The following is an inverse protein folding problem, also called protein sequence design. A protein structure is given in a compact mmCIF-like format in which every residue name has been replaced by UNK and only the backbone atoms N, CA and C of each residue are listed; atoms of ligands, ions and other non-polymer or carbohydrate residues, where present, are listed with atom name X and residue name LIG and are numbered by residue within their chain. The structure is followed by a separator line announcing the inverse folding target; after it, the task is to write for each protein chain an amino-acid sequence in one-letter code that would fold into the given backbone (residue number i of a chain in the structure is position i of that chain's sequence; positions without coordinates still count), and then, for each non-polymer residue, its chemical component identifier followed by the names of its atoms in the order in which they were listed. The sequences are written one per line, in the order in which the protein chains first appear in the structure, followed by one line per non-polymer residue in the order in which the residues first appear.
data_IF_033759424520
#
_entry.id   IF_033759424520
#
_cell.length_a   1.000
_cell.length_b   1.000
_cell.length_c   1.000
_cell.angle_alpha   90.00
_cell.angle_beta   90.00
_cell.angle_gamma   90.00
#
_symmetry.space_group_name_H-M   'P 1'
#
loop_
_entity.id
_entity.type
_entity.pdbx_description
1 polymer ?
#
# COMPACT_ATOMS: atom_id res chain seq x y z
N UNK A 1 11.29 27.10 -21.34
CA UNK A 1 11.44 25.76 -21.01
C UNK A 1 12.69 25.27 -21.74
N UNK A 2 13.76 25.29 -20.86
CA UNK A 2 15.51 24.17 -21.61
C UNK A 2 14.86 22.67 -21.87
N UNK A 3 15.14 22.31 -22.76
CA UNK A 3 15.02 20.88 -22.96
C UNK A 3 16.41 20.50 -22.04
N UNK A 4 15.78 19.17 -21.51
CA UNK A 4 16.44 18.66 -20.92
C UNK A 4 17.27 17.41 -21.46
N UNK A 5 18.52 17.68 -21.81
CA UNK A 5 19.59 16.71 -21.92
C UNK A 5 19.58 15.29 -21.60
N UNK A 6 19.51 14.21 -22.34
CA UNK A 6 19.61 12.75 -21.62
C UNK A 6 21.21 12.47 -21.46
N UNK A 7 20.93 11.87 -20.69
CA UNK A 7 22.70 11.09 -19.96
C UNK A 7 22.76 10.04 -20.95
N UNK A 8 22.25 9.48 -21.32
CA UNK A 8 22.28 7.94 -21.55
C UNK A 8 21.01 7.42 -22.22
N UNK A 9 20.97 7.03 -24.00
CA UNK A 9 19.58 6.41 -23.81
C UNK A 9 19.63 4.87 -23.85
N UNK A 10 18.83 3.97 -23.78
CA UNK A 10 18.62 2.86 -23.90
C UNK A 10 17.61 1.74 -24.43
N UNK A 11 17.97 1.46 -25.19
CA UNK A 11 16.93 0.61 -26.41
C UNK A 11 16.96 -1.18 -26.10
N UNK A 12 15.80 -1.19 -25.97
CA UNK A 12 14.92 -3.08 -25.07
C UNK A 12 14.29 -3.09 -25.57
N UNK A 13 13.70 -4.19 -25.65
CA UNK A 13 12.04 -4.91 -26.26
C UNK A 13 11.07 -5.09 -24.74
N UNK A 14 10.16 -4.63 -24.40
CA UNK A 14 9.55 -4.29 -23.64
C UNK A 14 9.08 -6.40 -23.57
N UNK A 15 8.93 -6.74 -22.33
CA UNK A 15 8.64 -8.21 -22.08
C UNK A 15 7.26 -8.28 -22.27
N UNK A 16 6.63 -7.38 -22.05
CA UNK A 16 5.05 -7.14 -22.19
C UNK A 16 4.05 -7.26 -23.06
N UNK A 17 4.78 -6.05 -24.00
CA UNK A 17 4.31 -5.37 -25.48
C UNK A 17 4.91 -5.95 -26.84
N UNK A 18 6.44 -6.81 -26.28
CA UNK A 18 7.06 -6.75 -27.02
C UNK A 18 7.23 -6.12 -28.35
N UNK A 19 7.65 -4.72 -27.85
CA UNK A 19 7.92 -3.88 -28.51
C UNK A 19 9.44 -3.20 -28.45
N UNK A 20 10.12 -2.70 -29.57
CA UNK A 20 11.49 -2.11 -29.04
C UNK A 20 10.87 -0.72 -28.80
N UNK A 21 11.71 -0.58 -27.78
CA UNK A 21 11.34 1.11 -26.81
C UNK A 21 12.95 1.30 -26.50
N UNK A 22 12.86 2.98 -26.72
CA UNK A 22 14.20 3.79 -26.17
C UNK A 22 13.95 4.48 -25.31
N UNK A 23 14.62 4.37 -24.25
CA UNK A 23 14.74 4.70 -22.71
C UNK A 23 15.43 5.81 -22.87
N UNK A 24 15.45 7.20 -22.73
CA UNK A 24 16.28 8.39 -22.30
C UNK A 24 15.87 8.38 -20.49
N UNK A 25 17.46 8.42 -19.78
CA UNK A 25 17.77 8.09 -18.63
C UNK A 25 18.24 9.87 -18.33
N UNK A 26 17.46 10.50 -17.26
CA UNK A 26 17.55 11.86 -17.04
C UNK A 26 18.69 11.83 -15.70
N UNK A 27 19.70 12.98 -15.64
CA UNK A 27 20.29 13.04 -13.84
C UNK A 27 18.85 12.82 -12.81
N UNK A 28 17.53 13.09 -12.90
CA UNK A 28 16.32 13.21 -12.31
C UNK A 28 16.10 11.89 -12.25
N UNK A 29 16.02 10.98 -12.79
CA UNK A 29 15.21 9.79 -12.56
C UNK A 29 16.01 8.85 -12.28
N UNK A 30 17.48 9.00 -11.90
CA UNK A 30 18.44 7.77 -11.08
C UNK A 30 18.27 7.81 -9.31
N UNK A 31 17.16 6.98 -9.13
CA UNK A 31 16.96 6.82 -7.73
C UNK A 31 17.95 6.16 -7.00
N UNK A 32 18.06 6.01 -5.69
CA UNK A 32 18.98 5.62 -4.30
C UNK A 32 19.63 4.35 -5.06
N UNK A 33 20.99 4.65 -4.94
CA UNK A 33 21.82 3.64 -5.18
C UNK A 33 21.29 2.42 -4.26
N UNK A 34 21.16 1.23 -4.56
CA UNK A 34 20.81 -0.15 -4.33
C UNK A 34 21.91 -1.31 -4.31
N UNK A 35 23.03 -1.89 -3.46
CA UNK A 35 24.09 -2.60 -3.56
C UNK A 35 25.09 -2.09 -4.81
N UNK A 36 25.05 -0.71 -5.31
CA UNK A 36 26.10 0.23 -6.07
C UNK A 36 25.45 0.54 -6.95
N UNK A 37 24.15 -0.13 -7.66
CA UNK A 37 23.50 0.05 -8.94
C UNK A 37 22.27 0.93 -8.35
N UNK A 38 22.24 1.94 -9.92
CA UNK A 38 21.29 3.07 -10.14
C UNK A 38 20.05 2.64 -10.53
N UNK A 39 18.82 3.17 -9.94
CA UNK A 39 17.16 2.44 -10.24
C UNK A 39 16.84 3.37 -10.93
N UNK A 40 15.54 3.10 -12.28
CA UNK A 40 15.36 4.03 -13.00
C UNK A 40 13.77 3.32 -13.37
N UNK A 41 13.09 3.65 -12.92
CA UNK A 41 11.54 3.33 -13.34
C UNK A 41 11.02 4.10 -14.41
N UNK A 42 10.72 3.55 -15.90
CA UNK A 42 9.81 4.00 -16.89
C UNK A 42 8.39 3.40 -16.85
N UNK A 43 7.64 4.14 -17.44
CA UNK A 43 6.40 3.57 -17.16
C UNK A 43 6.09 3.46 -19.03
N UNK A 44 5.68 2.30 -19.50
CA UNK A 44 5.38 2.35 -20.88
C UNK A 44 4.02 1.42 -21.29
N UNK A 45 3.35 2.06 -21.86
CA UNK A 45 2.09 1.68 -22.23
C UNK A 45 1.43 1.18 -20.54
N UNK A 46 0.94 0.05 -20.33
CA UNK A 46 0.63 -0.52 -19.27
C UNK A 46 1.54 -1.21 -18.47
N UNK A 47 2.95 -1.04 -18.62
CA UNK A 47 4.12 -1.32 -17.65
C UNK A 47 4.91 -0.55 -17.43
N UNK A 48 5.36 -1.01 -15.59
CA UNK A 48 6.35 -0.28 -15.79
C UNK A 48 7.74 -1.17 -15.62
N UNK A 49 8.83 -0.17 -16.04
CA UNK A 49 10.16 -1.14 -16.55
C UNK A 49 10.99 -0.16 -15.60
N UNK A 50 11.36 -1.68 -15.09
CA UNK A 50 12.46 -1.13 -13.73
C UNK A 50 13.98 -1.67 -14.20
N UNK A 51 15.06 -0.11 -14.12
CA UNK A 51 16.07 -0.69 -14.96
C UNK A 51 16.81 -0.37 -13.58
N UNK A 52 18.06 -1.59 -13.97
CA UNK A 52 18.93 -1.54 -12.64
C UNK A 52 20.27 -1.43 -13.56
N UNK A 53 21.00 0.21 -13.38
CA UNK A 53 22.42 0.18 -14.02
C UNK A 53 23.53 0.38 -13.02
N UNK A 54 24.67 -0.13 -13.74
CA UNK A 54 25.76 0.46 -12.87
C UNK A 54 26.44 2.31 -13.00
N UNK A 55 27.57 2.29 -12.24
CA UNK A 55 28.30 3.22 -12.48
C UNK A 55 28.12 4.18 -13.38
N UNK A 56 28.64 3.29 -14.60
CA UNK A 56 28.48 3.80 -15.81
C UNK A 56 27.36 4.21 -16.47
N UNK A 57 26.43 3.86 -16.14
CA UNK A 57 24.83 3.88 -16.74
C UNK A 57 24.81 2.47 -17.85
N UNK A 58 25.41 2.03 -17.61
CA UNK A 58 25.43 0.16 -18.01
C UNK A 58 24.15 -0.62 -17.63
N UNK A 59 22.97 -1.00 -18.44
CA UNK A 59 21.98 -2.11 -18.29
C UNK A 59 22.59 -2.97 -17.66
N UNK A 60 22.51 -3.71 -16.33
CA UNK A 60 23.11 -4.58 -15.50
C UNK A 60 21.49 -5.84 -15.79
N UNK A 61 20.02 -5.34 -15.54
CA UNK A 61 19.20 -6.07 -15.20
C UNK A 61 17.78 -5.15 -15.50
N UNK A 62 16.85 -5.55 -16.02
CA UNK A 62 15.72 -4.79 -16.24
C UNK A 62 14.34 -5.84 -16.30
N UNK A 63 13.44 -5.19 -15.25
CA UNK A 63 12.18 -5.85 -15.18
C UNK A 63 10.89 -5.10 -15.87
N UNK A 64 10.09 -5.47 -16.36
CA UNK A 64 8.92 -4.92 -16.65
C UNK A 64 7.61 -6.04 -15.73
N UNK A 65 6.94 -4.94 -15.54
CA UNK A 65 5.64 -5.58 -14.56
C UNK A 65 4.51 -4.74 -15.63
N UNK A 66 3.38 -5.75 -15.48
CA UNK A 66 2.02 -5.03 -16.15
C UNK A 66 1.57 -4.48 -14.84
N UNK A 67 0.59 -3.20 -14.86
CA UNK A 67 0.51 -2.26 -14.00
C UNK A 67 -1.21 -2.88 -14.71
N UNK A 68 -2.05 -3.52 -13.68
CA UNK A 68 -3.16 -4.46 -13.35
C UNK A 68 -4.27 -3.12 -13.77
N UNK A 69 -4.38 -2.54 -14.85
CA UNK A 69 -5.79 -1.64 -14.90
C UNK A 69 -7.30 -2.32 -14.34
N UNK A 70 -7.35 -1.71 -12.85
CA UNK A 70 -8.57 -1.73 -12.18
C UNK A 70 -9.13 -0.60 -13.27
N UNK A 71 -9.91 -0.53 -14.79
CA UNK A 71 -10.20 0.40 -15.01
C UNK A 71 -11.84 0.17 -14.92
N UNK A 72 -12.23 1.58 -14.30
CA UNK A 72 -13.97 1.66 -13.45
C UNK A 72 -14.87 1.51 -14.78
N UNK A 73 -14.64 1.12 -15.85
CA UNK A 73 -15.75 1.08 -17.20
C UNK A 73 -16.18 -0.50 -16.94
N UNK A 74 -14.67 -1.41 -17.08
CA UNK A 74 -15.37 -3.05 -17.08
C UNK A 74 -16.54 -3.44 -15.86
N UNK A 75 -16.26 -2.75 -14.62
CA UNK A 75 -17.12 -3.02 -13.47
C UNK A 75 -19.26 -2.84 -14.22
N UNK A 76 -19.21 -1.91 -15.11
CA UNK A 76 -20.42 -1.24 -15.45
C UNK A 76 -20.60 -2.47 -16.69
N UNK A 77 -20.09 -3.11 -17.64
CA UNK A 77 -20.61 -4.01 -18.42
C UNK A 77 -21.21 -5.12 -18.03
N UNK A 78 -20.62 -5.87 -16.97
CA UNK A 78 -20.97 -7.02 -16.78
C UNK A 78 -22.36 -7.13 -15.79
N UNK A 79 -22.85 -6.07 -16.05
CA UNK A 79 -24.26 -6.24 -14.76
C UNK A 79 -25.49 -6.33 -15.92
N UNK A 80 -25.45 -6.72 -17.30
CA UNK A 80 -26.45 -6.29 -17.64
C UNK A 80 -26.83 -7.52 -18.94
N UNK A 81 -26.14 -8.62 -18.95
CA UNK A 81 -26.35 -9.60 -19.88
C UNK A 81 -25.91 -11.02 -18.98
N UNK A 82 -27.07 -11.53 -18.22
CA UNK A 82 -27.65 -12.89 -17.92
C UNK A 82 -29.37 -13.02 -17.82
N UNK A 83 -29.44 -13.46 -18.71
CA UNK A 83 -30.60 -14.38 -18.56
C UNK A 83 -30.44 -15.28 -20.11
N UNK A 84 -30.30 -16.47 -20.11
CA UNK A 84 -30.29 -17.54 -20.26
C UNK A 84 -29.77 -18.69 -19.75
N UNK A 85 -30.36 -20.07 -19.58
CA UNK A 85 -29.82 -20.83 -18.47
C UNK A 85 -29.18 -22.48 -19.86
N UNK A 86 -27.92 -22.84 -19.83
CA UNK A 86 -27.81 -24.29 -20.40
C UNK A 86 -26.77 -24.65 -19.72
N UNK A 87 -26.63 -25.97 -19.80
CA UNK A 87 -26.19 -26.90 -19.29
C UNK A 87 -24.28 -27.26 -19.48
N UNK A 88 -23.68 -27.34 -18.20
CA UNK A 88 -22.72 -28.59 -18.49
C UNK A 88 -21.09 -28.57 -18.02
N UNK A 89 -20.22 -28.83 -17.64
CA UNK A 89 -18.89 -29.48 -17.66
C UNK A 89 -18.20 -28.39 -17.02
N UNK A 90 -17.56 -29.32 -15.84
CA UNK A 90 -16.25 -28.80 -14.92
C UNK A 90 -15.58 -27.66 -13.91
N UNK A 91 -15.45 -28.15 -13.36
CA UNK A 91 -14.94 -27.46 -11.86
C UNK A 91 -13.89 -26.42 -12.46
N UNK A 92 -13.97 -25.23 -11.50
CA UNK A 92 -13.10 -24.17 -11.30
C UNK A 92 -13.61 -23.61 -9.90
N UNK A 93 -13.09 -23.61 -9.28
CA UNK A 93 -13.26 -23.43 -7.40
C UNK A 93 -13.43 -21.99 -7.85
N UNK A 94 -14.49 -21.17 -8.04
CA UNK A 94 -14.93 -19.93 -7.79
C UNK A 94 -14.52 -19.16 -6.36
N UNK A 95 -13.60 -18.43 -7.01
CA UNK A 95 -13.45 -17.54 -5.46
C UNK A 95 -14.67 -16.57 -5.78
N UNK A 96 -14.93 -16.19 -4.77
CA UNK A 96 -16.34 -15.40 -3.86
C UNK A 96 -16.14 -14.06 -4.72
N UNK A 97 -16.36 -13.64 -5.53
CA UNK A 97 -16.83 -11.70 -5.84
C UNK A 97 -17.16 -11.74 -4.67
N UNK A 98 -16.33 -9.93 -4.71
CA UNK A 98 -16.50 -8.89 -3.82
C UNK A 98 -18.06 -8.21 -3.77
N UNK A 99 -19.20 -8.77 -3.23
CA UNK A 99 -20.00 -8.56 -3.05
C UNK A 99 -20.53 -8.82 -1.94
N UNK A 100 -20.57 -8.23 -1.26
CA UNK A 100 -20.96 -8.00 0.42
C UNK A 100 -20.01 -9.27 1.61
N UNK A 101 -18.78 -8.86 1.27
CA UNK A 101 -18.09 -9.58 2.76
C UNK A 101 -18.59 -8.33 4.25
N UNK A 102 -19.21 -9.49 5.26
CA UNK A 102 -19.27 -8.14 6.13
C UNK A 102 -18.37 -7.57 6.47
N UNK A 103 -18.50 -5.87 6.37
CA UNK A 103 -17.09 -5.30 6.95
C UNK A 103 -16.54 -5.72 8.54
N UNK A 104 -15.01 -6.51 7.84
CA UNK A 104 -14.47 -6.99 9.23
C UNK A 104 -14.33 -5.80 10.25
N UNK A 105 -14.52 -6.51 11.68
CA UNK A 105 -14.70 -5.41 13.34
C UNK A 105 -13.32 -5.25 13.40
N UNK A 106 -13.07 -3.41 13.54
CA UNK A 106 -11.72 -3.59 14.08
C UNK A 106 -11.89 -3.97 15.08
N UNK A 107 -10.75 -4.11 16.14
CA UNK A 107 -10.49 -4.51 17.14
C UNK A 107 -9.17 -3.75 17.86
N UNK A 108 -8.98 -3.11 18.56
CA UNK A 108 -7.52 -2.11 19.02
C UNK A 108 -7.48 -2.99 19.89
N UNK A 109 -8.55 -3.98 20.60
CA UNK A 109 -7.50 -4.90 21.75
C UNK A 109 -6.70 -6.05 21.75
N UNK A 110 -7.28 -6.55 20.29
CA UNK A 110 -6.58 -7.18 19.35
C UNK A 110 -5.46 -6.99 19.16
N UNK A 111 -5.31 -5.87 18.15
CA UNK A 111 -3.58 -5.18 17.61
C UNK A 111 -2.85 -4.80 18.90
N UNK A 112 -3.54 -4.40 20.19
CA UNK A 112 -2.86 -4.25 21.28
C UNK A 112 -1.33 -4.96 21.89
N UNK A 113 -2.85 -6.14 21.85
CA UNK A 113 -2.24 -7.89 22.24
C UNK A 113 -1.24 -8.52 21.56
N UNK A 114 -1.84 -8.09 20.28
CA UNK A 114 -0.34 -8.74 19.16
C UNK A 114 1.21 -7.83 19.27
N UNK A 115 0.81 -6.60 19.00
CA UNK A 115 1.60 -5.54 18.74
C UNK A 115 2.44 -5.04 20.39
N UNK A 116 1.70 -5.13 21.23
CA UNK A 116 2.07 -4.14 22.07
C UNK A 116 2.52 -3.09 21.78
N UNK A 117 3.15 -2.14 22.33
CA UNK A 117 3.81 -0.85 22.40
C UNK A 117 3.94 -0.50 20.49
N UNK A 118 4.40 -1.77 20.05
CA UNK A 118 5.23 -1.73 18.56
C UNK A 118 4.05 -0.96 17.71
N UNK A 119 2.74 -1.20 18.16
CA UNK A 119 1.48 -0.43 17.22
C UNK A 119 2.24 1.01 17.27
N UNK A 120 2.68 1.86 18.00
CA UNK A 120 3.29 3.07 18.09
C UNK A 120 3.82 3.53 16.39
N UNK A 121 4.61 2.94 16.35
CA UNK A 121 4.98 2.94 14.84
C UNK A 121 4.68 2.62 13.74
N UNK A 122 3.22 2.50 13.46
CA UNK A 122 2.00 2.38 12.48
C UNK A 122 1.64 3.66 12.95
N UNK A 123 0.50 3.74 14.20
CA UNK A 123 -0.26 4.71 14.31
C UNK A 123 0.42 6.16 13.78
N UNK A 124 1.61 6.36 14.30
CA UNK A 124 2.00 7.60 13.55
C UNK A 124 1.88 8.50 12.26
N UNK A 125 2.55 7.09 11.34
CA UNK A 125 2.51 7.11 9.77
C UNK A 125 1.05 7.58 9.19
N UNK A 126 0.48 6.45 9.49
CA UNK A 126 -1.18 6.04 9.40
C UNK A 126 -1.65 7.83 9.89
N UNK A 127 -1.62 8.43 10.78
CA UNK A 127 -2.11 9.64 11.16
C UNK A 127 -1.40 11.26 10.10
N UNK A 128 0.07 10.48 10.10
CA UNK A 128 0.41 11.54 9.12
C UNK A 128 -0.13 11.57 7.31
N UNK A 129 -0.68 10.29 7.12
CA UNK A 129 -0.88 10.20 6.11
C UNK A 129 0.41 9.05 5.17
N UNK A 130 0.79 9.01 5.48
CA UNK A 130 2.25 8.18 4.66
C UNK A 130 2.05 6.70 5.05
N UNK A 131 1.82 6.23 3.35
CA UNK A 131 1.74 4.62 3.17
C UNK A 131 1.76 3.54 4.17
N UNK A 132 0.91 2.82 4.65
CA UNK A 132 1.23 1.60 5.43
C UNK A 132 0.70 0.84 4.64
N UNK A 133 1.66 -0.24 4.67
CA UNK A 133 1.36 -1.70 4.06
C UNK A 133 1.61 -2.74 5.21
N UNK A 134 0.17 -3.58 4.68
CA UNK A 134 -0.30 -4.85 5.80
C UNK A 134 0.45 -6.47 4.95
N UNK A 135 0.54 -6.91 5.79
CA UNK A 135 0.87 -8.14 5.48
C UNK A 135 1.20 -9.49 6.13
N UNK A 136 0.26 -10.45 5.97
CA UNK A 136 -0.01 -11.86 6.78
C UNK A 136 -1.33 -12.36 6.39
N UNK A 137 -1.71 -13.41 7.24
CA UNK A 137 -2.95 -13.79 7.03
C UNK A 137 -4.04 -13.08 6.65
N UNK A 138 -4.74 -13.57 5.86
CA UNK A 138 -6.05 -12.51 5.24
C UNK A 138 -7.32 -12.41 6.57
N UNK A 139 -7.25 -13.15 7.11
CA UNK A 139 -8.49 -12.31 7.91
C UNK A 139 -8.24 -11.60 9.32
N UNK A 140 -6.70 -12.11 9.74
CA UNK A 140 -5.84 -10.94 10.84
C UNK A 140 -5.61 -9.04 9.99
N UNK A 141 -5.57 -9.89 8.87
CA UNK A 141 -4.78 -8.07 8.01
C UNK A 141 -6.28 -7.28 7.68
N UNK A 142 -6.96 -7.89 7.48
CA UNK A 142 -8.76 -7.26 7.62
C UNK A 142 -9.50 -6.56 8.47
N UNK A 143 -8.87 -7.59 9.95
CA UNK A 143 -9.22 -6.58 11.30
C UNK A 143 -8.18 -5.52 11.74
N UNK A 144 -6.86 -5.95 11.24
CA UNK A 144 -5.91 -4.92 11.02
C UNK A 144 -6.07 -3.46 10.47
N UNK A 145 -6.61 -3.82 8.85
CA UNK A 145 -7.37 -2.42 7.89
C UNK A 145 -8.01 -1.59 8.84
N UNK A 146 -8.68 -2.83 8.95
CA UNK A 146 -10.38 -1.92 9.75
C UNK A 146 -9.97 -1.13 11.25
N UNK A 147 -8.96 -1.71 11.61
CA UNK A 147 -8.58 -1.06 13.50
C UNK A 147 -7.62 0.33 12.56
N UNK A 148 -6.82 0.48 11.94
CA UNK A 148 -5.95 1.44 11.39
C UNK A 148 -6.81 2.72 10.71
N UNK A 149 -8.20 2.36 10.03
CA UNK A 149 -8.75 3.74 9.71
C UNK A 149 -9.48 3.96 10.96
N UNK A 150 -9.01 3.60 12.79
CA UNK A 150 -9.65 4.46 13.55
C UNK A 150 -8.31 5.25 13.98
N UNK A 151 -7.29 5.18 13.21
CA UNK A 151 -6.64 6.13 13.68
C UNK A 151 -6.74 7.69 13.00
N UNK A 152 -7.47 7.70 12.04
CA UNK A 152 -7.76 9.07 11.01
C UNK A 152 -9.25 9.54 11.46
N UNK A 153 -9.05 10.89 11.69
CA UNK A 153 -10.06 11.64 11.83
C UNK A 153 -10.31 12.15 10.21
N UNK A 154 -11.94 11.96 9.96
CA UNK A 154 -12.38 12.14 8.91
C UNK A 154 -11.78 12.77 7.65
N UNK A 155 -10.70 11.59 7.36
CA UNK A 155 -9.78 11.82 5.90
C UNK A 155 -10.49 10.36 5.19
N UNK A 156 -11.05 10.90 3.72
CA UNK A 156 -11.13 9.11 2.98
C UNK A 156 -9.99 8.84 2.86
N UNK A 157 -9.85 7.52 3.25
CA UNK A 157 -9.03 6.97 3.14
C UNK A 157 -8.39 5.70 1.78
N UNK A 158 -7.79 5.90 1.10
CA UNK A 158 -7.20 5.15 -0.28
C UNK A 158 -6.55 4.03 -0.01
N UNK A 159 -8.04 2.92 0.37
CA UNK A 159 -7.66 1.32 1.19
C UNK A 159 -7.62 0.35 -0.84
N UNK A 160 -6.59 -0.82 -0.24
CA UNK A 160 -6.30 -1.89 -0.98
C UNK A 160 -6.62 -2.59 0.00
N UNK A 161 -7.33 -3.58 0.01
CA UNK A 161 -7.69 -4.81 1.09
C UNK A 161 -6.64 -5.74 1.48
N UNK A 162 -6.84 -6.30 -0.21
CA UNK A 162 -5.89 -7.32 -0.55
C UNK A 162 -5.46 -6.97 -1.95
N UNK A 163 -4.32 -7.39 -2.23
CA UNK A 163 -3.54 -7.76 -3.69
C UNK A 163 -2.39 -8.47 -3.83
N UNK A 164 -2.69 -9.43 -4.84
CA UNK A 164 -1.41 -10.13 -5.16
C UNK A 164 -0.42 -9.70 -5.96
N UNK A 165 -0.86 -8.41 -6.54
CA UNK A 165 0.00 -7.91 -7.72
C UNK A 165 0.39 -6.37 -7.02
N UNK A 166 1.79 -6.23 -7.21
CA UNK A 166 2.10 -4.63 -7.16
C UNK A 166 1.58 -3.46 -7.47
N UNK A 167 1.29 -2.62 -6.54
CA UNK A 167 0.67 -1.36 -6.85
C UNK A 167 1.34 -0.57 -6.09
N UNK A 168 0.90 1.20 -6.58
CA UNK A 168 1.75 2.14 -6.64
C UNK A 168 1.60 2.57 -5.08
N UNK A 169 2.39 2.76 -3.97
CA UNK A 169 1.97 3.43 -2.61
C UNK A 169 1.75 4.62 -2.91
N UNK A 170 1.78 5.56 -3.81
CA UNK A 170 1.32 6.77 -4.12
C UNK A 170 -0.48 6.58 -3.89
N UNK A 171 -1.06 6.08 -4.77
CA UNK A 171 -2.27 5.60 -4.90
C UNK A 171 -3.28 5.12 -3.75
N UNK A 172 -2.38 5.48 -2.68
CA UNK A 172 -3.19 4.34 -1.45
C UNK A 172 -2.61 4.72 0.06
N UNK A 173 -3.41 5.04 0.72
CA UNK A 173 -3.35 5.54 2.47
C UNK A 173 -2.59 4.07 2.87
N UNK A 174 -3.15 2.70 3.15
CA UNK A 174 -3.36 1.81 3.40
C UNK A 174 -3.51 0.42 1.85
N UNK A 175 -2.34 -0.21 2.07
CA UNK A 175 -2.40 -1.51 0.90
C UNK A 175 -1.96 -3.02 2.09
N UNK A 176 -3.30 -4.10 1.88
CA UNK A 176 -2.90 -5.39 1.90
C UNK A 176 -2.19 -6.18 0.84
N UNK A 177 -1.50 -6.50 1.46
CA UNK A 177 -0.42 -7.32 0.20
C UNK A 177 -0.34 -8.59 0.55
N UNK A 178 -0.09 -9.37 -0.31
CA UNK A 178 0.30 -11.16 -0.19
C UNK A 178 1.88 -10.47 0.37
N UNK A 179 2.51 -11.99 1.22
CA UNK A 179 3.53 -12.17 1.39
C UNK A 179 4.71 -11.99 0.69
N UNK A 180 4.76 -12.67 -0.44
CA UNK A 180 5.85 -12.82 -1.37
C UNK A 180 6.43 -10.70 -2.05
N UNK A 181 5.01 -10.21 -1.83
CA UNK A 181 5.52 -8.42 -2.36
C UNK A 181 6.19 -7.73 -1.67
N UNK A 182 6.44 -8.02 -0.36
CA UNK A 182 6.86 -7.31 0.60
C UNK A 182 8.50 -6.54 0.49
N UNK A 183 9.03 -7.14 -0.47
CA UNK A 183 10.27 -7.09 -0.80
C UNK A 183 10.16 -5.40 -1.90
N UNK A 184 8.88 -5.61 -2.97
CA UNK A 184 8.58 -4.19 -3.22
C UNK A 184 8.33 -2.54 -2.67
N UNK A 185 7.91 -2.97 -0.91
CA UNK A 185 7.82 -1.84 -0.47
C UNK A 185 8.97 -1.43 0.67
N UNK A 186 10.04 -1.64 0.39
CA UNK A 186 11.18 -1.86 1.22
C UNK A 186 11.43 -0.14 2.00
N UNK A 187 10.66 1.00 1.17
CA UNK A 187 10.86 2.38 1.77
C UNK A 187 9.69 2.52 2.58
N UNK A 188 8.21 2.10 2.33
CA UNK A 188 7.02 2.29 3.17
C UNK A 188 6.88 1.63 4.63
N UNK A 189 6.16 1.91 5.05
CA UNK A 189 6.03 1.27 6.98
C UNK A 189 5.14 0.26 6.47
N UNK A 190 5.61 -0.82 7.03
CA UNK A 190 5.66 -2.66 7.01
C UNK A 190 4.39 -3.22 8.32
N UNK A 191 3.43 -3.19 8.24
CA UNK A 191 2.43 -3.80 9.08
C UNK A 191 3.23 -5.70 9.23
N UNK A 192 3.77 -6.29 9.63
CA UNK A 192 4.03 -7.52 9.24
C UNK A 192 3.21 -8.43 10.26
N UNK A 193 2.78 -8.99 10.48
CA UNK A 193 1.06 -10.15 11.05
C UNK A 193 1.74 -11.43 11.53
N UNK A 194 2.02 -11.91 10.61
CA UNK A 194 2.55 -13.01 10.80
C UNK A 194 4.46 -12.76 11.72
N UNK A 195 4.85 -11.92 11.07
CA UNK A 195 6.04 -11.69 11.99
C UNK A 195 6.04 -10.50 13.22
N UNK A 196 4.70 -10.32 13.98
CA UNK A 196 4.54 -9.47 15.16
C UNK A 196 5.15 -8.16 15.03
N UNK A 197 5.25 -7.77 13.43
CA UNK A 197 6.48 -6.72 13.63
C UNK A 197 6.16 -5.28 12.74
N UNK A 198 7.10 -4.19 13.07
CA UNK A 198 6.58 -3.22 12.26
C UNK A 198 8.04 -2.81 11.83
N UNK A 199 8.11 -2.40 10.56
CA UNK A 199 9.49 -2.58 9.30
C UNK A 199 9.08 -0.66 9.08
N UNK A 200 10.38 -0.11 9.02
CA UNK A 200 10.37 1.63 8.46
C UNK A 200 9.14 2.50 9.36
N UNK A 201 8.78 1.73 10.77
CA UNK A 201 7.69 2.41 11.08
C UNK A 201 8.50 3.88 11.64
N UNK A 202 7.70 4.78 12.40
CA UNK A 202 8.61 5.72 13.46
C UNK A 202 8.38 6.19 14.91
N UNK A 203 8.71 5.90 15.90
CA UNK A 203 8.67 5.97 17.38
C UNK A 203 7.80 7.28 17.11
N UNK A 204 6.82 7.26 18.32
CA UNK A 204 6.12 8.36 18.80
C UNK A 204 5.22 8.68 20.56
N UNK A 205 6.05 9.37 21.41
CA UNK A 205 5.90 8.91 22.66
C UNK A 205 4.45 9.37 22.56
N UNK A 206 3.88 10.41 21.79
CA UNK A 206 2.36 10.35 21.52
C UNK A 206 1.52 9.19 21.97
N UNK A 207 1.77 8.80 20.87
CA UNK A 207 1.38 7.41 20.12
C UNK A 207 1.46 6.29 21.33
N UNK A 208 2.95 6.16 21.83
CA UNK A 208 2.95 5.31 23.03
C UNK A 208 2.00 5.39 24.18
N UNK A 209 1.76 6.93 24.84
CA UNK A 209 1.37 7.24 25.55
C UNK A 209 -0.69 6.73 25.57
N UNK A 210 -1.16 7.52 24.30
CA UNK A 210 -2.02 7.10 23.82
C UNK A 210 -2.60 5.44 24.09
N UNK A 211 -1.73 4.69 23.38
CA UNK A 211 -1.56 3.01 23.05
C UNK A 211 -1.86 2.53 24.88
N UNK A 212 -0.70 2.99 25.74
CA UNK A 212 -0.76 2.46 26.90
C UNK A 212 -2.02 2.75 27.74
N UNK A 213 -2.52 3.71 27.84
CA UNK A 213 -3.91 4.30 28.06
C UNK A 213 -4.98 3.46 27.67
N UNK A 214 -5.00 2.77 26.43
CA UNK A 214 -6.01 1.66 26.04
C UNK A 214 -6.14 0.41 26.56
N UNK A 215 -4.76 0.30 26.76
CA UNK A 215 -4.24 -1.28 27.67
C UNK A 215 -5.20 -1.87 28.49
N UNK A 216 -5.68 -1.10 29.23
CA UNK A 216 -6.82 -1.34 30.43
C UNK A 216 -8.22 -1.26 30.25
N UNK A 217 -8.46 -0.98 28.76
CA UNK A 217 -9.97 -0.89 28.82
C UNK A 217 -10.46 -2.13 28.11
N UNK A 218 -11.58 -2.52 27.82
CA UNK A 218 -12.77 -2.79 27.24
C UNK A 218 -12.55 -2.06 25.64
N UNK A 219 -12.99 -3.18 24.20
CA UNK A 219 -13.19 -2.97 22.89
C UNK A 219 -13.68 -1.62 23.22
N UNK A 220 -15.15 -1.59 23.39
CA UNK A 220 -15.60 -0.12 23.46
C UNK A 220 -15.84 1.20 24.07
N UNK A 221 -15.05 0.89 25.30
CA UNK A 221 -14.02 2.19 25.48
C UNK A 221 -12.93 2.44 24.83
N UNK A 222 -12.10 1.38 24.79
CA UNK A 222 -10.86 1.98 23.64
C UNK A 222 -10.77 2.35 22.89
N UNK A 223 -11.95 1.92 21.63
CA UNK A 223 -12.21 2.48 20.26
C UNK A 223 -12.74 4.26 20.40
N UNK A 224 -13.39 4.28 21.43
CA UNK A 224 -14.08 5.76 21.86
C UNK A 224 -13.24 6.73 22.44
N UNK A 225 -12.21 6.44 22.97
CA UNK A 225 -11.25 7.21 24.11
C UNK A 225 -10.10 7.32 22.42
N UNK A 226 -9.59 6.52 22.04
CA UNK A 226 -8.81 6.75 21.09
C UNK A 226 -9.08 7.83 19.92
N UNK A 227 -10.86 7.33 19.48
CA UNK A 227 -11.61 7.92 18.38
C UNK A 227 -11.54 10.17 19.07
N UNK A 228 -11.90 10.12 20.39
CA UNK A 228 -11.79 10.88 21.12
C UNK A 228 -10.18 12.31 21.41
N UNK A 229 -9.31 11.13 21.39
CA UNK A 229 -8.16 11.43 21.49
C UNK A 229 -7.21 11.99 19.91
N UNK A 230 -7.89 10.79 18.70
CA UNK A 230 -7.12 11.17 17.44
C UNK A 230 -8.33 12.68 17.37
N UNK A 231 -9.13 13.10 17.71
CA UNK A 231 -9.82 13.95 17.09
C UNK A 231 -9.93 15.32 17.73
N UNK A 232 -8.91 15.63 19.07
CA UNK A 232 -8.67 16.24 19.71
C UNK A 232 -7.01 16.71 19.08
N UNK A 233 -6.11 15.92 18.42
CA UNK A 233 -4.89 16.32 18.32
C UNK A 233 -5.22 17.31 16.67
N UNK A 234 -5.94 16.53 16.10
CA UNK A 234 -6.42 16.81 14.37
C UNK A 234 -6.97 18.64 14.78
N UNK A 235 -8.05 18.79 16.03
CA UNK A 235 -8.45 20.14 16.24
C UNK A 235 -7.10 21.32 16.63
N UNK A 236 -6.13 20.30 17.53
CA UNK A 236 -5.15 21.39 18.07
C UNK A 236 -4.27 21.69 16.51
N UNK A 237 -3.78 20.73 15.61
CA UNK A 237 -3.49 21.39 14.56
C UNK A 237 -3.72 21.98 13.97
N UNK A 238 -5.52 21.85 13.89
CA UNK A 238 -6.34 23.05 12.86
C UNK A 238 -6.23 24.66 13.31
N UNK A 239 -6.19 24.58 14.54
CA UNK A 239 -5.61 25.92 15.09
C UNK A 239 -4.51 26.55 15.09
N UNK A 240 -3.70 25.77 14.88
CA UNK A 240 -1.98 26.44 14.58
C UNK A 240 -2.18 26.63 13.38
N UNK A 241 -2.71 26.43 12.24
CA UNK A 241 -2.94 27.06 10.66
C UNK A 241 -4.50 27.97 10.56
N UNK A 242 -4.45 28.67 11.65
CA UNK A 242 -5.36 29.56 10.99
C UNK A 242 -4.75 31.14 11.91
N UNK A 243 -3.95 30.96 12.71
CA UNK A 243 -2.90 32.27 13.23
C UNK A 243 -1.92 32.74 11.56
#
# INVERSE_FOLDING_TARGET
MSARVPLKEISLVCKGCNKSITIPIYVDDLKTQVGGLWQVSYLHDDHVITLLLDKNLALRQHRASTIARTSREEVAARSVAATTPQASGMASAAMPSAATRPEARASITLMLKTFGNNLEYVMKPVMTGKTVVVTGELALMEIAIATLKLFVHKKDLRITWYTETFVDPRDYDIIGIAPNLKDYYETEVILDIDNRKVINGEECDYCRKVLKGLEKMNETKAAAELKDRIRNVYRSLLWMHQI
#
